data_IF_398847653601
#
_entry.id   IF_398847653601
#
_cell.length_a   1.000
_cell.length_b   1.000
_cell.length_c   1.000
_cell.angle_alpha   90.00
_cell.angle_beta   90.00
_cell.angle_gamma   90.00
#
_symmetry.space_group_name_H-M   'P 1'
#
loop_
_entity.id
_entity.type
_entity.pdbx_description
1 polymer ?
#
# COMPACT_ATOMS: atom_id res chain seq x y z
N UNK A 1 -4.40 3.03 -6.04
CA UNK A 1 -5.87 2.25 -5.77
C UNK A 1 -5.39 0.99 -5.96
N UNK A 2 -5.38 0.04 -4.55
CA UNK A 2 -5.11 -1.27 -4.48
C UNK A 2 -5.31 -2.29 -5.76
N UNK A 3 -5.22 -3.27 -6.20
CA UNK A 3 -5.08 -4.13 -6.73
C UNK A 3 -4.36 -5.26 -6.87
N UNK A 4 -5.73 -6.41 -6.85
CA UNK A 4 -5.27 -7.78 -6.55
C UNK A 4 -4.02 -8.24 -7.61
N UNK A 5 -3.01 -8.91 -6.93
CA UNK A 5 -2.35 -9.83 -8.54
C UNK A 5 -1.58 -10.93 -8.04
N UNK A 6 -1.47 -11.70 -9.18
CA UNK A 6 -1.04 -13.05 -8.56
C UNK A 6 0.08 -12.89 -7.62
N UNK A 7 0.07 -13.62 -6.22
CA UNK A 7 0.57 -13.45 -5.23
C UNK A 7 0.71 -12.37 -4.10
N UNK A 8 -0.95 -11.44 -4.43
CA UNK A 8 -1.12 -10.90 -3.22
C UNK A 8 -1.77 -9.77 -3.88
N UNK A 9 -1.17 -8.39 -3.09
CA UNK A 9 -1.95 -6.88 -3.82
C UNK A 9 -0.88 -5.97 -3.67
N UNK A 10 -1.03 -5.43 -4.89
CA UNK A 10 -0.24 -4.19 -5.72
C UNK A 10 -0.70 -2.55 -5.32
N UNK A 11 -0.37 -1.84 -4.75
CA UNK A 11 -0.74 -0.42 -5.19
C UNK A 11 -0.49 0.28 -6.56
N UNK A 12 -1.04 0.39 -7.18
CA UNK A 12 -0.90 1.52 -8.03
C UNK A 12 -1.44 2.98 -7.64
N UNK A 13 -0.04 3.52 -8.14
CA UNK A 13 0.39 4.95 -8.59
C UNK A 13 -0.48 5.54 -9.53
N UNK A 14 -1.56 6.22 -9.19
CA UNK A 14 -1.97 6.76 -10.79
C UNK A 14 -1.43 8.54 -11.44
N UNK A 15 -0.36 8.71 -10.28
CA UNK A 15 0.26 9.91 -10.76
C UNK A 15 1.15 9.89 -11.56
N UNK A 16 2.26 8.84 -10.78
CA UNK A 16 3.71 8.27 -11.66
C UNK A 16 3.14 7.51 -12.79
N UNK A 17 1.98 6.58 -12.88
CA UNK A 17 1.16 5.74 -13.81
C UNK A 17 2.26 4.42 -13.36
N UNK A 18 2.50 4.25 -12.06
CA UNK A 18 3.24 2.84 -11.66
C UNK A 18 3.03 2.00 -11.01
N UNK A 19 3.13 0.80 -10.35
CA UNK A 19 3.31 0.46 -9.34
C UNK A 19 4.31 0.86 -8.59
N UNK A 20 3.40 1.24 -6.68
CA UNK A 20 4.37 1.45 -5.82
C UNK A 20 4.15 0.89 -4.93
N UNK A 21 5.52 0.36 -4.18
CA UNK A 21 5.76 -0.11 -2.75
C UNK A 21 5.75 -1.42 -3.53
N UNK A 22 5.85 -2.69 -1.89
CA UNK A 22 5.90 -3.87 -2.36
C UNK A 22 4.50 -4.53 -2.75
N UNK A 23 4.98 -5.80 -2.48
CA UNK A 23 3.80 -6.70 -3.09
C UNK A 23 3.16 -7.12 -1.51
N UNK A 24 1.88 -6.70 -1.10
CA UNK A 24 1.55 -7.67 -0.07
C UNK A 24 0.57 -8.99 0.04
N UNK A 25 0.89 -9.60 0.78
CA UNK A 25 -0.29 -10.91 1.02
C UNK A 25 -1.66 -10.52 1.24
N UNK A 26 -1.61 -9.68 2.34
CA UNK A 26 -3.10 -8.43 2.84
C UNK A 26 -3.02 -7.42 1.49
N UNK A 27 -4.44 -7.25 1.84
CA UNK A 27 -4.81 -6.67 1.35
C UNK A 27 -5.03 -4.97 2.48
N UNK A 28 -3.83 -4.03 1.96
CA UNK A 28 -3.29 -2.93 2.93
C UNK A 28 -4.47 -1.78 2.90
N UNK A 29 -5.95 -2.14 3.12
CA UNK A 29 -7.17 -1.43 3.02
C UNK A 29 -6.72 0.09 3.95
N UNK A 30 -6.22 -0.27 5.15
CA UNK A 30 -5.76 1.13 6.00
C UNK A 30 -4.50 1.75 5.02
N UNK A 31 -3.61 1.59 4.37
CA UNK A 31 -2.99 1.92 3.91
C UNK A 31 -3.77 2.98 2.38
N UNK A 32 -4.80 1.95 1.98
CA UNK A 32 -5.45 2.35 0.57
C UNK A 32 -6.04 3.85 0.79
N UNK A 33 -6.74 3.74 2.60
CA UNK A 33 -7.89 4.60 3.00
C UNK A 33 -6.89 6.07 3.07
N UNK A 34 -5.46 5.72 4.21
CA UNK A 34 -4.67 6.81 3.98
C UNK A 34 -4.40 8.00 2.65
N UNK A 35 -3.78 7.22 1.94
CA UNK A 35 -3.51 7.45 0.85
C UNK A 35 -4.43 7.85 -0.31
N UNK A 36 -5.82 7.35 0.18
CA UNK A 36 -7.05 8.36 -1.07
C UNK A 36 -7.57 9.32 -0.31
N UNK A 37 -6.95 9.51 1.58
CA UNK A 37 -7.35 10.40 2.15
C UNK A 37 -6.84 11.37 2.78
N UNK A 38 -6.41 12.12 3.85
CA UNK A 38 -5.75 12.86 4.01
C UNK A 38 -4.10 12.49 3.17
N UNK A 39 -3.67 11.88 2.82
CA UNK A 39 -1.92 11.49 2.30
C UNK A 39 -1.32 11.50 3.44
N UNK A 40 -1.23 11.37 4.95
CA UNK A 40 -0.46 12.12 5.78
C UNK A 40 0.31 11.12 5.58
N UNK A 41 1.67 11.76 5.53
CA UNK A 41 3.42 11.02 4.97
C UNK A 41 3.69 10.00 6.67
N UNK A 42 3.19 10.82 8.04
CA UNK A 42 3.88 10.24 8.90
C UNK A 42 3.03 8.44 9.01
N UNK A 43 1.35 8.89 8.89
CA UNK A 43 0.69 7.44 9.14
C UNK A 43 0.98 6.60 7.82
N UNK A 44 0.92 6.91 6.48
CA UNK A 44 1.90 5.96 5.54
C UNK A 44 3.12 5.49 5.79
N UNK A 45 3.83 6.19 5.99
CA UNK A 45 5.40 5.74 6.86
C UNK A 45 5.32 4.42 7.57
N UNK A 46 4.25 4.43 8.61
CA UNK A 46 4.08 3.91 10.03
C UNK A 46 3.25 2.29 9.36
N UNK A 47 2.04 2.45 8.28
CA UNK A 47 1.39 1.64 7.58
C UNK A 47 2.21 1.00 7.11
N UNK A 48 3.42 1.56 6.00
CA UNK A 48 4.26 1.00 5.51
C UNK A 48 5.52 -0.24 6.42
N UNK A 49 5.67 0.23 7.51
CA UNK A 49 6.70 -0.40 8.56
C UNK A 49 5.98 -1.55 9.08
N UNK A 50 4.49 -1.52 9.64
CA UNK A 50 3.37 -2.64 9.87
C UNK A 50 3.55 -3.56 8.99
N UNK A 51 3.20 -3.33 7.44
CA UNK A 51 2.87 -4.00 6.52
C UNK A 51 4.43 -4.81 5.64
N UNK A 52 5.28 -3.98 5.97
CA UNK A 52 6.81 -4.96 6.50
C UNK A 52 7.31 -6.12 7.07
N UNK A 53 6.79 -5.83 8.45
CA UNK A 53 6.85 -6.51 9.74
C UNK A 53 6.13 -7.70 9.15
N UNK A 54 4.74 -7.97 8.64
CA UNK A 54 3.84 -8.84 8.31
C UNK A 54 4.49 -9.83 7.08
N UNK A 55 5.22 -9.12 6.09
CA UNK A 55 5.28 -9.66 5.50
C UNK A 55 7.13 -11.05 5.48
N UNK A 56 6.80 -11.03 6.68
CA UNK A 56 8.16 -12.01 7.57
C UNK A 56 8.13 -13.17 7.70
#
# INVERSE_FOLDING_TARGET
MARGVPGGYRIWDNKARRWWGDLYELCPDDLLNELNGGANHEKITALLKRYRALKR
#
